data_IF_681559697740
#
_entry.id   IF_681559697740
#
_cell.length_a   1.000
_cell.length_b   1.000
_cell.length_c   1.000
_cell.angle_alpha   90.00
_cell.angle_beta   90.00
_cell.angle_gamma   90.00
#
_symmetry.space_group_name_H-M   'P 1'
#
loop_
_entity.id
_entity.type
_entity.pdbx_description
1 polymer ?
#
# COMPACT_ATOMS: atom_id res chain seq x y z
N UNK A 1 -10.07 -21.05 -7.22
CA UNK A 1 -10.26 -20.27 -6.52
C UNK A 1 -10.12 -18.64 -6.81
N UNK A 2 -11.68 -17.89 -6.89
CA UNK A 2 -11.55 -16.29 -6.83
C UNK A 2 -10.73 -15.88 -5.65
N UNK A 3 -9.87 -14.85 -6.03
CA UNK A 3 -9.38 -13.93 -4.68
C UNK A 3 -10.15 -13.22 -4.51
N UNK A 4 -11.22 -13.21 -3.68
CA UNK A 4 -12.18 -12.52 -3.40
C UNK A 4 -11.58 -10.94 -2.95
N UNK A 5 -10.97 -9.99 -3.43
CA UNK A 5 -10.94 -8.53 -2.59
C UNK A 5 -11.64 -7.96 -2.19
N UNK A 6 -11.42 -7.64 -0.76
CA UNK A 6 -12.44 -6.47 0.41
C UNK A 6 -11.67 -5.02 0.31
N UNK A 7 -12.46 -4.42 0.68
CA UNK A 7 -12.15 -2.98 0.99
C UNK A 7 -11.95 -2.90 2.46
N UNK A 8 -10.97 -2.49 3.47
CA UNK A 8 -11.03 -2.60 4.72
C UNK A 8 -12.11 -0.87 5.22
N UNK A 9 -11.84 -0.62 6.05
CA UNK A 9 -12.59 0.43 6.41
C UNK A 9 -11.85 1.73 6.53
N UNK A 10 -10.35 1.43 6.20
CA UNK A 10 -9.60 2.79 5.90
C UNK A 10 -9.17 2.79 4.48
N UNK A 11 -10.18 2.40 3.45
CA UNK A 11 -9.98 2.28 1.98
C UNK A 11 -9.47 1.85 1.16
N UNK A 12 -8.42 0.82 2.08
CA UNK A 12 -7.63 0.22 1.29
C UNK A 12 -7.92 -1.38 0.93
N UNK A 13 -7.57 -1.67 -0.55
CA UNK A 13 -8.16 -3.05 -1.06
C UNK A 13 -7.40 -3.91 -0.55
N UNK A 14 -7.47 -4.99 0.34
CA UNK A 14 -6.78 -6.49 0.60
C UNK A 14 -7.49 -7.93 0.29
N UNK A 15 -6.90 -8.86 0.51
CA UNK A 15 -6.83 -10.22 0.35
C UNK A 15 -6.74 -11.03 1.45
N UNK A 16 -7.20 -12.23 1.11
CA UNK A 16 -6.82 -13.06 2.15
C UNK A 16 -5.90 -13.88 1.30
N UNK A 17 -4.65 -13.83 2.10
CA UNK A 17 -3.29 -14.83 1.61
C UNK A 17 -3.77 -16.32 2.14
N UNK A 18 -3.14 -17.29 1.31
CA UNK A 18 -3.38 -19.23 1.71
C UNK A 18 -3.28 -19.19 3.11
N UNK A 19 -2.56 -18.39 3.83
CA UNK A 19 -1.79 -18.79 5.36
C UNK A 19 -3.41 -18.11 6.22
N UNK A 20 -4.72 -17.91 5.72
CA UNK A 20 -5.41 -16.94 5.84
C UNK A 20 -5.36 -15.96 6.29
N UNK A 21 -4.53 -15.57 6.65
CA UNK A 21 -3.77 -13.74 6.68
C UNK A 21 -4.58 -12.96 5.79
N UNK A 22 -5.26 -11.89 6.91
CA UNK A 22 -5.24 -10.51 5.67
C UNK A 22 -4.04 -9.82 5.12
N UNK A 23 -4.00 -9.67 3.58
CA UNK A 23 -2.97 -8.82 3.20
C UNK A 23 -3.46 -7.68 2.53
N UNK A 24 -2.91 -6.61 2.67
CA UNK A 24 -2.78 -4.95 1.90
C UNK A 24 -2.13 -5.42 0.33
N UNK A 25 -3.39 -5.12 -0.42
CA UNK A 25 -2.97 -5.49 -2.01
C UNK A 25 -1.53 -4.40 -2.47
N UNK A 26 -1.57 -3.43 -2.26
CA UNK A 26 -0.65 -1.98 -2.44
C UNK A 26 0.74 -2.48 -1.96
N UNK A 27 0.77 -3.41 -0.67
CA UNK A 27 1.72 -3.65 -0.14
C UNK A 27 2.51 -5.01 -1.09
N UNK A 28 1.65 -5.93 -0.90
CA UNK A 28 2.05 -7.10 -1.66
C UNK A 28 2.48 -6.57 -3.21
N UNK A 29 1.94 -5.75 -3.91
CA UNK A 29 2.47 -5.16 -5.31
C UNK A 29 3.51 -4.29 -4.80
N UNK A 30 3.90 -3.76 -3.96
CA UNK A 30 4.99 -2.87 -3.68
C UNK A 30 6.42 -4.09 -3.32
N UNK A 31 5.84 -4.94 -2.45
CA UNK A 31 7.35 -6.07 -2.35
C UNK A 31 7.79 -6.89 -3.99
N UNK A 32 6.62 -7.06 -4.52
CA UNK A 32 6.91 -7.81 -6.16
C UNK A 32 7.52 -7.08 -6.60
N UNK A 33 7.14 -5.72 -6.18
CA UNK A 33 7.76 -4.66 -7.67
C UNK A 33 9.33 -4.75 -7.19
N UNK A 34 9.91 -4.37 -6.29
CA UNK A 34 11.39 -4.24 -5.59
C UNK A 34 12.08 -5.80 -5.23
N UNK A 35 10.85 -6.82 -5.42
CA UNK A 35 11.75 -8.19 -5.45
C UNK A 35 12.01 -8.52 -3.46
N UNK A 36 11.38 -8.13 -3.13
CA UNK A 36 11.07 -8.13 -1.45
C UNK A 36 10.50 -7.68 -0.44
N UNK A 37 10.68 -7.71 0.93
CA UNK A 37 9.44 -7.22 1.78
C UNK A 37 9.69 -5.81 2.10
N UNK A 38 9.33 -5.12 2.42
CA UNK A 38 9.33 -3.78 2.90
C UNK A 38 9.82 -3.45 3.93
N UNK A 39 11.24 -3.08 3.82
CA UNK A 39 11.91 -2.95 5.51
C UNK A 39 10.89 -2.23 6.11
N UNK A 40 10.91 -2.72 7.77
CA UNK A 40 10.97 -1.97 9.26
C UNK A 40 11.52 -0.64 8.79
N UNK A 41 9.94 0.21 9.05
CA UNK A 41 10.80 1.98 9.16
C UNK A 41 10.14 2.36 7.40
N UNK A 42 9.79 1.61 7.16
CA UNK A 42 9.19 1.94 5.34
C UNK A 42 7.88 1.81 5.57
N UNK A 43 6.77 2.87 4.40
CA UNK A 43 6.03 2.29 4.15
C UNK A 43 5.57 2.75 2.56
N UNK A 44 4.50 1.79 1.84
CA UNK A 44 4.17 1.90 0.50
C UNK A 44 2.65 3.32 0.72
N UNK A 45 3.59 4.29 -0.24
CA UNK A 45 2.92 5.63 -0.71
C UNK A 45 2.21 5.45 -1.93
N UNK A 46 0.95 5.97 -2.22
CA UNK A 46 0.47 6.01 -3.13
C UNK A 46 0.67 7.43 -3.93
N UNK A 47 1.05 7.62 -5.06
CA UNK A 47 1.47 9.03 -5.75
C UNK A 47 0.53 9.89 -5.61
N UNK A 48 -0.87 9.39 -6.31
CA UNK A 48 -2.18 10.09 -7.13
C UNK A 48 -2.91 10.18 -6.06
N UNK A 49 -2.64 9.72 -4.77
CA UNK A 49 -4.09 9.87 -3.61
C UNK A 49 -5.05 8.64 -3.51
N UNK A 50 -4.74 8.11 -4.68
CA UNK A 50 -5.96 6.78 -4.36
C UNK A 50 -5.75 5.62 -4.27
N UNK A 51 -5.91 5.01 -2.97
CA UNK A 51 -6.20 3.59 -2.59
C UNK A 51 -6.29 2.37 -2.95
N UNK A 52 -7.13 2.82 -3.94
CA UNK A 52 -7.54 1.73 -5.35
C UNK A 52 -6.70 1.53 -6.12
N UNK A 53 -5.43 2.31 -6.67
CA UNK A 53 -5.16 2.29 -7.89
C UNK A 53 -3.73 1.65 -7.02
N UNK A 54 -3.92 0.41 -7.22
CA UNK A 54 -2.47 -0.64 -7.20
C UNK A 54 -1.30 -0.96 -8.18
N UNK A 55 -1.26 0.04 -9.23
CA UNK A 55 -0.14 0.26 -10.31
C UNK A 55 1.11 0.09 -9.64
N UNK A 56 1.51 -0.74 -10.15
CA UNK A 56 3.60 -0.81 -9.24
C UNK A 56 4.05 0.63 -9.55
N UNK A 57 3.64 1.06 -10.76
CA UNK A 57 4.23 2.58 -11.34
C UNK A 57 2.79 3.98 -10.52
N UNK A 58 2.10 3.68 -9.99
CA UNK A 58 1.27 4.59 -8.56
C UNK A 58 2.24 4.46 -7.62
N UNK A 59 2.66 3.42 -7.30
CA UNK A 59 3.01 3.35 -5.78
C UNK A 59 4.52 3.31 -5.78
N UNK A 60 5.18 3.89 -4.34
CA UNK A 60 6.80 4.19 -4.05
C UNK A 60 6.92 3.85 -2.63
N UNK A 61 8.21 2.99 -2.30
CA UNK A 61 8.39 3.10 -0.83
C UNK A 61 9.09 3.96 -0.27
N UNK A 62 8.41 4.60 0.59
CA UNK A 62 9.46 5.63 1.38
C UNK A 62 9.56 5.41 2.88
N UNK A 63 10.49 5.56 3.22
CA UNK A 63 10.62 6.14 4.67
C UNK A 63 9.74 6.77 5.84
N UNK A 64 9.05 6.36 6.64
CA UNK A 64 8.18 7.01 7.57
C UNK A 64 8.02 8.70 7.28
N UNK A 65 9.28 9.15 7.83
CA UNK A 65 9.64 10.58 8.23
C UNK A 65 9.47 11.09 7.36
N UNK A 66 9.60 10.59 5.94
CA UNK A 66 9.10 11.35 4.40
C UNK A 66 7.83 10.84 4.06
N UNK A 67 7.34 9.81 4.28
CA UNK A 67 5.86 10.09 4.12
C UNK A 67 4.43 10.68 5.07
N UNK A 68 4.96 10.43 6.31
CA UNK A 68 4.46 11.95 6.85
C UNK A 68 4.80 13.46 6.64
N UNK A 69 6.01 13.71 5.89
CA UNK A 69 6.38 15.17 5.23
C UNK A 69 5.92 15.54 4.48
N UNK A 70 5.27 14.40 3.34
CA UNK A 70 4.74 14.34 2.07
C UNK A 70 3.33 15.01 2.28
N UNK A 71 3.20 14.31 3.40
CA UNK A 71 1.53 14.24 4.25
C UNK A 71 0.80 15.48 4.80
N UNK A 72 1.97 16.02 5.38
CA UNK A 72 2.06 17.55 6.15
C UNK A 72 1.91 18.33 5.11
N UNK A 73 2.67 18.09 3.65
CA UNK A 73 2.97 19.29 2.61
C UNK A 73 1.38 19.59 1.90
N UNK A 74 1.28 18.23 1.86
CA UNK A 74 -0.30 18.13 0.76
C UNK A 74 -1.14 18.10 1.63
N UNK A 75 -1.15 19.25 2.65
CA UNK A 75 -2.60 19.41 3.43
C UNK A 75 -4.71 18.36 3.45
N UNK A 76 -3.97 17.56 4.31
CA UNK A 76 -5.18 16.31 4.04
C UNK A 76 -6.04 16.12 2.88
N UNK A 77 -5.54 14.81 2.56
CA UNK A 77 -6.13 13.84 1.78
C UNK A 77 -6.17 12.53 1.66
N UNK A 78 -6.66 11.83 2.81
CA UNK A 78 -6.38 10.31 3.25
C UNK A 78 -7.43 9.95 4.55
#
# INVERSE_FOLDING_TARGET
MAFGFKKNKSGYKTFKDSDGTTQSVHKRVAEKKMGGAVKKGYEVHHRDGNKSNNKPSNLSVLKKSTHRGLHAKKKSSW
#
